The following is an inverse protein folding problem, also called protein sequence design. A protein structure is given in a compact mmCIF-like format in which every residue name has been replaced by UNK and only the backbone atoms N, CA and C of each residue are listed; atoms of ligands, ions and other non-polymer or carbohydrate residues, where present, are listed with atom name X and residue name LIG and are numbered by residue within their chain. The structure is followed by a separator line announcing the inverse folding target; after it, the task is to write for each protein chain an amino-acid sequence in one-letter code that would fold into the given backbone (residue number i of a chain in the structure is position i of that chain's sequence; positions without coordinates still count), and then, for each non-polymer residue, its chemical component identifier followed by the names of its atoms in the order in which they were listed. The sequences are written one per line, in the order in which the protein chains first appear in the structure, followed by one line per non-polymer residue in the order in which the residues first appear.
data_IF_059488530534
#
_entry.id   IF_059488530534
#
_cell.length_a   1.000
_cell.length_b   1.000
_cell.length_c   1.000
_cell.angle_alpha   90.00
_cell.angle_beta   90.00
_cell.angle_gamma   90.00
#
_symmetry.space_group_name_H-M   'P 1'
#
loop_
_entity.id
_entity.type
_entity.pdbx_description
1 polymer ?
#
# COMPACT_ATOMS: atom_id res chain seq x y z
N UNK A 1 38.01 64.75 -24.23
CA UNK A 1 38.57 63.11 -23.96
C UNK A 1 37.72 62.36 -22.97
N UNK A 2 36.77 61.56 -22.78
CA UNK A 2 36.50 61.00 -21.66
C UNK A 2 35.34 59.86 -22.38
N UNK A 3 35.71 58.60 -22.44
CA UNK A 3 35.95 57.43 -22.96
C UNK A 3 34.75 56.62 -21.67
N UNK A 4 33.72 56.82 -22.44
CA UNK A 4 32.31 55.77 -21.49
C UNK A 4 32.18 54.38 -21.92
N UNK A 5 32.68 53.68 -20.85
CA UNK A 5 32.58 52.15 -21.45
C UNK A 5 31.29 51.14 -20.41
N UNK A 6 30.58 50.84 -21.85
CA UNK A 6 29.48 50.58 -21.85
C UNK A 6 29.81 48.70 -21.12
N UNK A 7 28.98 48.12 -20.22
CA UNK A 7 29.27 47.35 -19.79
C UNK A 7 27.82 46.51 -20.58
N UNK A 8 27.96 45.43 -21.61
CA UNK A 8 26.76 44.60 -21.46
C UNK A 8 27.09 42.93 -20.77
N UNK A 9 26.13 43.33 -20.15
CA UNK A 9 24.95 41.86 -19.22
C UNK A 9 24.52 41.08 -20.41
N UNK A 10 25.71 39.92 -20.42
CA UNK A 10 24.89 38.66 -20.86
C UNK A 10 24.21 37.53 -20.30
N UNK A 11 22.49 37.64 -19.78
CA UNK A 11 21.64 36.89 -19.28
C UNK A 11 22.00 35.41 -20.18
N UNK A 12 22.21 34.80 -19.63
CA UNK A 12 22.30 33.48 -20.21
C UNK A 12 20.86 32.84 -19.79
N UNK A 13 20.20 32.48 -20.38
CA UNK A 13 18.90 32.05 -20.38
C UNK A 13 19.35 30.55 -20.37
N UNK A 14 19.55 29.50 -19.51
CA UNK A 14 19.58 28.39 -19.65
C UNK A 14 18.05 27.62 -20.16
N UNK A 15 17.61 27.31 -21.70
CA UNK A 15 16.26 26.48 -22.24
C UNK A 15 16.68 25.48 -21.24
N UNK A 16 15.99 25.02 -20.54
CA UNK A 16 16.08 22.91 -20.46
C UNK A 16 15.19 22.38 -21.48
N UNK A 17 16.39 21.86 -22.28
CA UNK A 17 15.88 21.48 -23.22
C UNK A 17 14.72 19.74 -22.72
N UNK A 18 13.78 19.67 -23.26
CA UNK A 18 13.19 19.06 -23.57
C UNK A 18 13.42 17.66 -24.37
N UNK A 19 13.60 16.37 -23.51
CA UNK A 19 14.46 15.08 -23.83
C UNK A 19 13.16 15.30 -25.25
N UNK A 20 13.28 14.64 -26.53
CA UNK A 20 12.35 14.04 -27.71
C UNK A 20 11.57 13.12 -26.97
N UNK A 21 10.43 12.98 -27.29
CA UNK A 21 9.48 11.80 -27.27
C UNK A 21 10.09 10.85 -27.49
N UNK A 22 10.04 9.74 -27.06
CA UNK A 22 10.50 8.35 -27.50
C UNK A 22 9.95 7.66 -28.76
N UNK A 23 10.08 7.77 -29.70
CA UNK A 23 9.35 7.72 -31.30
C UNK A 23 10.62 6.14 -31.36
N UNK A 24 9.38 4.95 -31.12
CA UNK A 24 9.55 3.51 -31.85
C UNK A 24 10.70 2.75 -30.86
N UNK A 25 9.87 1.76 -30.56
CA UNK A 25 10.83 0.47 -30.75
C UNK A 25 9.43 -0.45 -30.26
N UNK A 26 10.18 -2.07 -30.95
CA UNK A 26 9.33 -2.96 -31.11
C UNK A 26 8.55 -3.61 -29.37
N UNK A 27 7.09 -3.59 -29.72
CA UNK A 27 6.12 -4.44 -28.96
C UNK A 27 7.10 -5.96 -28.54
N UNK A 28 8.08 -6.31 -28.45
CA UNK A 28 8.57 -7.56 -27.45
C UNK A 28 9.53 -7.25 -26.85
N UNK A 29 10.13 -6.05 -27.11
CA UNK A 29 11.07 -5.73 -25.66
C UNK A 29 9.91 -5.20 -24.34
N UNK A 30 8.80 -4.65 -24.87
CA UNK A 30 8.17 -4.27 -23.73
C UNK A 30 7.86 -5.61 -23.04
N UNK A 31 7.61 -6.25 -23.13
CA UNK A 31 7.18 -7.97 -22.60
C UNK A 31 8.68 -8.75 -21.44
N UNK A 32 10.03 -7.64 -21.49
CA UNK A 32 11.10 -8.18 -21.09
C UNK A 32 11.29 -7.04 -19.70
N UNK A 33 11.05 -5.99 -19.75
CA UNK A 33 11.22 -5.60 -18.45
C UNK A 33 10.29 -5.31 -17.13
N UNK A 34 8.88 -5.55 -17.71
CA UNK A 34 7.81 -6.23 -16.81
C UNK A 34 8.05 -7.35 -16.55
N UNK A 35 8.69 -8.53 -17.29
CA UNK A 35 9.08 -9.49 -16.48
C UNK A 35 10.70 -9.62 -15.76
N UNK A 36 11.33 -8.46 -15.82
CA UNK A 36 12.18 -8.36 -14.67
C UNK A 36 12.21 -8.08 -13.74
N UNK A 37 10.99 -7.10 -13.13
CA UNK A 37 10.60 -6.84 -12.03
C UNK A 37 9.49 -7.91 -10.89
N UNK A 38 8.99 -8.48 -11.48
CA UNK A 38 8.00 -10.08 -11.59
C UNK A 38 8.96 -11.34 -11.84
N UNK A 39 10.16 -11.06 -12.32
CA UNK A 39 11.17 -12.51 -12.00
C UNK A 39 11.98 -12.11 -10.52
N UNK A 40 12.26 -10.86 -10.47
CA UNK A 40 12.73 -10.70 -9.33
C UNK A 40 11.97 -10.82 -8.02
N UNK A 41 10.72 -10.33 -8.13
CA UNK A 41 9.45 -10.97 -7.29
C UNK A 41 9.40 -12.32 -6.91
N UNK A 42 9.22 -13.14 -7.84
CA UNK A 42 9.31 -14.48 -8.16
C UNK A 42 10.39 -15.54 -7.43
N UNK A 43 11.24 -14.54 -8.09
CA UNK A 43 13.01 -14.97 -7.28
C UNK A 43 12.80 -15.09 -5.72
N UNK A 44 12.55 -13.84 -5.41
CA UNK A 44 12.29 -13.57 -3.90
C UNK A 44 11.20 -14.90 -3.14
N UNK A 45 10.01 -15.12 -3.69
CA UNK A 45 9.60 -15.66 -3.23
C UNK A 45 10.05 -17.22 -3.01
N UNK A 46 10.45 -17.44 -4.10
CA UNK A 46 11.20 -18.88 -4.61
C UNK A 46 12.33 -19.11 -3.62
N UNK A 47 12.43 -17.97 -2.32
CA UNK A 47 13.73 -18.49 -1.71
C UNK A 47 13.51 -19.38 -0.91
N UNK A 48 12.29 -19.58 -0.55
CA UNK A 48 11.74 -20.30 0.62
C UNK A 48 11.18 -21.65 0.63
N UNK A 49 11.59 -23.12 0.73
CA UNK A 49 11.40 -24.17 1.13
C UNK A 49 9.80 -24.06 1.40
N UNK A 50 8.72 -23.67 0.68
CA UNK A 50 7.25 -23.79 0.92
C UNK A 50 7.07 -25.22 1.55
N UNK A 51 7.84 -26.47 1.16
CA UNK A 51 7.18 -27.56 1.95
C UNK A 51 7.70 -27.88 3.39
N UNK A 52 8.40 -26.78 3.75
CA UNK A 52 8.74 -26.60 5.42
C UNK A 52 7.76 -26.26 6.35
N UNK A 53 6.25 -25.41 5.16
CA UNK A 53 5.54 -24.85 6.19
C UNK A 53 4.08 -25.78 5.82
N UNK A 54 2.93 -25.65 6.63
CA UNK A 54 1.33 -26.17 6.13
C UNK A 54 0.95 -25.01 5.65
N UNK A 55 0.76 -23.39 5.81
CA UNK A 55 0.36 -22.65 5.09
C UNK A 55 1.16 -21.60 4.47
N UNK A 56 0.93 -20.83 3.30
CA UNK A 56 1.31 -20.02 2.15
C UNK A 56 0.22 -19.24 1.94
N UNK A 57 0.30 -18.01 2.74
CA UNK A 57 -0.53 -16.64 2.25
C UNK A 57 -0.28 -15.43 1.57
N UNK A 58 -0.56 -14.91 0.63
CA UNK A 58 -0.34 -13.89 0.34
C UNK A 58 -0.42 -13.12 0.78
N UNK A 59 -0.45 -11.56 1.21
CA UNK A 59 -0.67 -10.61 1.89
C UNK A 59 -0.59 -9.92 1.80
N UNK A 60 -1.31 -9.05 0.64
CA UNK A 60 -1.77 -7.92 -0.29
C UNK A 60 -1.80 -6.42 0.42
N UNK A 61 -1.31 -5.44 -0.35
CA UNK A 61 -0.99 -4.50 0.06
C UNK A 61 -2.34 -3.90 -0.07
N UNK A 62 -2.72 -2.30 0.77
CA UNK A 62 -3.95 -1.44 -0.01
C UNK A 62 -3.37 -0.58 -0.31
N UNK A 63 -4.61 0.32 -0.65
CA UNK A 63 -4.06 1.83 -1.48
C UNK A 63 -5.67 2.33 -0.74
N UNK A 64 -5.84 4.14 -0.64
CA UNK A 64 -6.66 4.61 -0.06
C UNK A 64 -7.66 5.42 -1.69
N UNK A 65 -8.53 5.04 -1.88
CA UNK A 65 -8.99 5.21 -3.35
C UNK A 65 -9.33 6.66 -2.88
N UNK A 66 -10.15 6.88 -2.01
CA UNK A 66 -10.39 8.62 -1.23
C UNK A 66 -9.99 8.34 0.46
N UNK A 67 -9.84 9.55 1.41
CA UNK A 67 -9.25 9.52 2.49
C UNK A 67 -9.65 11.38 2.79
N UNK A 68 -10.82 10.87 3.66
CA UNK A 68 -11.11 12.51 4.65
C UNK A 68 -11.24 12.42 6.12
N UNK A 69 -10.84 13.37 6.26
CA UNK A 69 -10.78 13.68 7.98
C UNK A 69 -11.82 14.15 8.31
N UNK A 70 -12.26 13.67 9.26
CA UNK A 70 -13.51 14.25 9.69
C UNK A 70 -13.90 15.14 10.38
N UNK A 71 -13.23 14.72 11.65
CA UNK A 71 -12.83 15.66 13.40
C UNK A 71 -11.77 15.29 13.78
N UNK A 72 -10.76 16.04 15.05
CA UNK A 72 -10.13 15.40 15.56
C UNK A 72 -10.70 15.15 17.22
N UNK A 73 -10.62 13.59 17.56
CA UNK A 73 -11.12 13.37 18.85
C UNK A 73 -10.56 13.86 19.68
N UNK A 74 -10.99 13.74 21.30
CA UNK A 74 -10.69 14.38 22.24
C UNK A 74 -9.35 13.55 23.03
N UNK A 75 -9.52 12.23 22.39
CA UNK A 75 -8.29 11.39 22.55
C UNK A 75 -6.97 11.30 22.24
N UNK A 76 -7.33 12.49 20.99
CA UNK A 76 -5.77 12.76 19.92
C UNK A 76 -5.78 12.21 18.64
N UNK A 77 -6.58 11.25 18.75
CA UNK A 77 -7.05 10.39 16.77
C UNK A 77 -7.72 11.75 16.23
N UNK A 78 -7.66 11.01 14.93
CA UNK A 78 -9.05 12.11 14.15
C UNK A 78 -9.80 10.87 13.86
N UNK A 79 -11.35 10.73 13.50
CA UNK A 79 -12.14 10.24 12.84
C UNK A 79 -11.49 10.19 11.28
N UNK A 80 -11.79 9.38 10.38
CA UNK A 80 -11.50 9.30 9.18
C UNK A 80 -12.81 8.54 8.65
N UNK A 81 -12.85 9.08 7.28
CA UNK A 81 -13.70 8.60 6.53
C UNK A 81 -12.62 8.02 5.13
N UNK A 82 -12.70 6.52 4.50
CA UNK A 82 -11.84 6.16 3.83
C UNK A 82 -12.33 4.89 2.69
N UNK A 83 -12.03 4.67 1.82
CA UNK A 83 -12.41 3.65 0.48
C UNK A 83 -10.83 3.11 0.34
N UNK A 84 -10.70 1.93 1.06
CA UNK A 84 -9.72 1.07 0.73
C UNK A 84 -9.76 -0.38 -0.37
N UNK A 85 -8.83 -0.10 -1.23
CA UNK A 85 -9.00 -1.28 -1.68
C UNK A 85 -7.37 -2.24 -1.85
N UNK A 86 -7.66 -3.26 -1.55
CA UNK A 86 -6.31 -4.01 -2.15
C UNK A 86 -5.84 -4.14 -2.93
N UNK A 87 -4.66 -4.65 -3.29
CA UNK A 87 -3.67 -4.21 -4.54
C UNK A 87 -2.56 -5.63 -4.76
N UNK A 88 -2.62 -6.16 -5.62
CA UNK A 88 -2.34 -7.84 -6.17
C UNK A 88 -0.45 -7.43 -5.81
N UNK A 89 0.18 -6.31 -5.02
CA UNK A 89 1.30 -5.93 -4.64
C UNK A 89 1.10 -6.24 -3.15
N UNK A 90 2.38 -7.11 -2.62
CA UNK A 90 2.24 -7.48 -1.40
C UNK A 90 3.41 -8.55 -0.87
N UNK A 91 3.32 -8.93 0.48
CA UNK A 91 4.03 -9.81 0.51
C UNK A 91 4.21 -11.36 0.99
N UNK A 92 4.98 -12.47 1.16
CA UNK A 92 4.01 -13.50 1.62
C UNK A 92 4.61 -13.89 2.61
N UNK A 93 3.17 -14.70 3.99
CA UNK A 93 3.76 -15.18 5.14
C UNK A 93 3.36 -16.83 5.04
N UNK A 94 4.37 -17.36 5.09
CA UNK A 94 4.62 -19.26 5.58
C UNK A 94 4.41 -18.82 7.17
N UNK A 95 3.44 -20.34 7.10
CA UNK A 95 3.04 -20.42 8.86
C UNK A 95 3.06 -21.61 8.69
N UNK A 96 3.64 -22.31 9.64
CA UNK A 96 3.34 -23.83 10.48
C UNK A 96 3.02 -24.07 11.69
N UNK A 97 2.08 -24.78 12.08
CA UNK A 97 1.89 -25.27 13.81
C UNK A 97 3.49 -26.34 14.10
N UNK A 98 3.93 -25.56 15.10
CA UNK A 98 4.97 -26.36 15.55
C UNK A 98 4.81 -27.66 16.79
N UNK A 99 5.43 -28.76 16.50
CA UNK A 99 5.02 -29.80 17.54
C UNK A 99 4.77 -29.36 19.00
N UNK A 100 4.17 -30.27 19.86
CA UNK A 100 4.00 -30.32 20.98
C UNK A 100 4.83 -29.82 22.25
N UNK A 101 6.27 -29.84 21.52
CA UNK A 101 7.27 -29.68 22.55
C UNK A 101 7.67 -28.43 22.33
N UNK A 102 7.58 -27.66 21.81
CA UNK A 102 7.76 -26.30 21.43
C UNK A 102 7.02 -25.31 22.01
N UNK A 103 7.82 -24.46 22.65
CA UNK A 103 7.58 -23.06 24.23
C UNK A 103 7.41 -21.54 23.54
N UNK A 104 7.42 -21.57 22.08
CA UNK A 104 7.48 -20.16 22.19
C UNK A 104 7.42 -20.22 19.67
N UNK A 105 7.00 -19.16 19.95
CA UNK A 105 6.63 -19.27 18.53
C UNK A 105 8.48 -18.70 17.98
N UNK A 106 8.57 -19.35 16.73
CA UNK A 106 9.57 -18.76 16.03
C UNK A 106 9.06 -17.72 14.16
N UNK A 107 10.16 -16.30 14.55
CA UNK A 107 9.80 -15.70 13.35
C UNK A 107 10.99 -15.51 12.70
N UNK A 108 10.85 -14.98 11.34
CA UNK A 108 12.07 -15.03 10.25
C UNK A 108 11.72 -14.48 9.10
N UNK A 109 12.55 -13.06 9.18
CA UNK A 109 12.05 -12.41 7.90
C UNK A 109 13.34 -11.82 7.25
N UNK A 110 12.92 -11.86 5.95
CA UNK A 110 14.36 -11.48 4.47
C UNK A 110 14.64 -9.65 4.66
N UNK A 111 14.04 -9.00 5.34
CA UNK A 111 14.21 -7.65 5.20
C UNK A 111 14.53 -7.29 6.70
N UNK A 112 15.65 -6.39 6.69
CA UNK A 112 16.25 -5.74 7.83
C UNK A 112 15.38 -4.69 8.36
N UNK A 113 15.64 -4.51 9.79
CA UNK A 113 14.71 -3.63 10.53
C UNK A 113 13.64 -4.17 10.83
N UNK A 114 12.80 -5.22 10.54
CA UNK A 114 11.59 -5.58 10.92
C UNK A 114 11.89 -6.47 11.93
N UNK A 115 11.35 -6.00 13.36
CA UNK A 115 11.03 -6.56 14.62
C UNK A 115 10.82 -8.04 14.46
N UNK A 116 11.93 -9.21 15.30
CA UNK A 116 11.84 -10.35 15.10
C UNK A 116 11.21 -11.01 17.01
N UNK A 117 10.93 -9.50 17.50
CA UNK A 117 10.31 -9.67 18.92
C UNK A 117 8.94 -9.27 19.05
N UNK A 118 7.91 -9.46 20.08
CA UNK A 118 7.04 -9.37 20.62
C UNK A 118 6.18 -7.64 20.33
N UNK A 119 7.58 -6.66 19.48
CA UNK A 119 6.79 -5.58 18.92
C UNK A 119 6.20 -5.95 17.19
N UNK A 120 6.54 -7.01 16.92
CA UNK A 120 6.59 -7.29 15.73
C UNK A 120 4.51 -7.86 15.34
N UNK A 121 3.96 -7.15 14.58
CA UNK A 121 2.10 -6.97 14.31
C UNK A 121 1.78 -8.90 13.84
N UNK A 122 3.23 -9.11 13.39
CA UNK A 122 2.49 -11.10 12.76
C UNK A 122 2.96 -12.43 14.08
N UNK A 123 4.16 -11.51 14.82
CA UNK A 123 3.41 -12.37 16.10
C UNK A 123 2.97 -12.35 17.01
N UNK A 124 2.23 -10.65 17.55
CA UNK A 124 1.59 -10.07 17.95
C UNK A 124 -0.15 -10.83 17.40
N UNK A 125 -0.05 -10.90 16.14
CA UNK A 125 -1.78 -11.53 16.10
C UNK A 125 -1.45 -13.51 16.15
N UNK A 126 -0.89 -13.78 15.91
CA UNK A 126 -0.63 -15.49 16.37
C UNK A 126 -0.73 -15.31 17.99
N UNK A 127 0.13 -14.89 18.93
CA UNK A 127 -0.41 -14.60 20.24
C UNK A 127 -2.04 -14.28 20.59
N UNK A 128 -2.52 -13.19 20.12
CA UNK A 128 -4.23 -12.60 20.13
C UNK A 128 -5.08 -14.24 19.51
N UNK A 129 -4.80 -14.38 18.71
CA UNK A 129 -5.81 -15.76 17.98
C UNK A 129 -5.61 -17.04 19.11
N UNK A 130 -4.56 -16.84 19.72
CA UNK A 130 -4.45 -18.11 20.51
C UNK A 130 -4.80 -18.30 22.11
N UNK A 131 -4.05 -16.68 22.14
CA UNK A 131 -5.19 -16.24 23.60
C UNK A 131 -6.69 -16.56 23.30
N UNK A 132 -7.43 -15.80 22.00
CA UNK A 132 -8.43 -15.52 22.04
C UNK A 132 -9.36 -17.21 22.14
N UNK A 133 -8.46 -18.00 21.59
CA UNK A 133 -9.23 -19.54 21.38
C UNK A 133 -8.73 -20.62 22.33
N UNK A 134 -8.24 -20.05 23.22
CA UNK A 134 -7.84 -20.89 24.43
C UNK A 134 -6.85 -21.96 24.04
N UNK A 135 -6.09 -21.72 23.20
CA UNK A 135 -4.98 -22.40 22.36
C UNK A 135 -3.49 -22.29 23.19
N UNK A 136 -3.38 -22.00 23.88
CA UNK A 136 -2.03 -20.99 24.65
C UNK A 136 -1.25 -22.00 24.71
N UNK A 137 -0.96 -23.54 24.85
CA UNK A 137 -0.08 -24.31 24.16
C UNK A 137 0.37 -24.88 22.93
N UNK A 138 -0.21 -23.98 22.09
CA UNK A 138 0.23 -23.68 20.52
C UNK A 138 1.14 -23.07 19.93
N UNK A 139 2.04 -23.29 19.26
CA UNK A 139 3.24 -21.90 18.96
C UNK A 139 3.30 -22.52 17.26
N UNK A 140 3.94 -21.42 16.62
CA UNK A 140 4.09 -21.66 15.25
C UNK A 140 5.14 -21.30 15.03
N UNK A 141 5.86 -21.51 13.55
CA UNK A 141 6.89 -21.38 12.79
C UNK A 141 6.18 -20.39 12.10
N UNK A 142 6.80 -19.08 11.82
CA UNK A 142 6.50 -18.00 10.57
C UNK A 142 7.66 -17.45 10.07
N UNK A 143 7.34 -17.16 8.42
CA UNK A 143 8.44 -17.23 7.74
C UNK A 143 7.75 -15.98 6.95
N UNK A 144 8.31 -14.43 6.93
CA UNK A 144 7.71 -13.26 6.36
C UNK A 144 8.79 -13.15 5.39
N UNK A 145 8.44 -13.11 3.93
CA UNK A 145 8.83 -12.74 2.43
C UNK A 145 8.59 -11.47 2.55
N UNK A 146 9.16 -10.27 2.94
CA UNK A 146 9.08 -8.85 2.80
C UNK A 146 9.54 -8.55 1.74
N UNK A 147 8.10 -7.58 0.47
CA UNK A 147 8.81 -6.50 -0.34
C UNK A 147 8.32 -5.36 0.01
N UNK A 148 6.86 -5.49 0.47
CA UNK A 148 6.46 -3.78 0.53
C UNK A 148 7.12 -3.58 1.59
N UNK A 149 7.63 -1.77 1.00
CA UNK A 149 8.36 -0.80 2.06
C UNK A 149 7.84 -0.87 3.06
N UNK A 150 8.73 -0.35 4.05
CA UNK A 150 8.42 0.13 5.42
C UNK A 150 7.84 1.86 4.93
N UNK A 151 6.87 2.01 6.08
CA UNK A 151 6.46 3.97 6.24
C UNK A 151 5.70 3.91 4.56
N UNK A 152 5.00 3.29 4.04
CA UNK A 152 5.04 3.67 2.41
C UNK A 152 3.43 3.75 1.91
N UNK A 153 2.35 3.74 3.59
CA UNK A 153 1.49 4.26 3.04
C UNK A 153 0.31 3.14 2.62
N UNK A 154 1.11 1.95 2.53
CA UNK A 154 0.80 1.01 1.80
C UNK A 154 -0.05 -0.41 2.83
N UNK A 155 -0.01 -0.36 4.18
CA UNK A 155 -0.49 -1.24 5.04
C UNK A 155 0.08 -2.67 5.26
N UNK A 156 1.36 -3.00 4.41
CA UNK A 156 1.89 -3.97 4.80
C UNK A 156 2.02 -4.65 5.75
N UNK A 157 2.26 -3.67 6.81
CA UNK A 157 2.26 -4.65 8.19
C UNK A 157 1.12 -5.11 8.56
N UNK A 158 -0.08 -4.08 8.39
CA UNK A 158 -1.12 -4.52 8.78
C UNK A 158 -1.93 -5.48 7.93
N UNK A 159 -1.65 -5.57 6.51
CA UNK A 159 -1.55 -7.01 6.11
C UNK A 159 -1.10 -8.02 6.41
N UNK A 160 0.14 -7.84 7.03
CA UNK A 160 1.03 -9.56 7.38
C UNK A 160 -0.02 -9.58 8.82
N UNK A 161 -0.29 -8.73 9.12
CA UNK A 161 -0.63 -9.35 10.66
C UNK A 161 -2.03 -10.09 10.37
N UNK A 162 -2.79 -9.60 9.38
CA UNK A 162 -4.43 -9.87 9.29
C UNK A 162 -4.18 -11.41 8.41
N UNK A 163 -3.10 -11.76 7.45
CA UNK A 163 -2.77 -12.87 7.14
C UNK A 163 -2.53 -14.36 8.27
N UNK A 164 -1.25 -13.62 9.43
CA UNK A 164 -1.72 -14.33 10.49
C UNK A 164 -2.65 -14.58 10.96
N UNK A 165 -3.35 -13.50 11.66
CA UNK A 165 -4.64 -14.27 12.37
C UNK A 165 -5.75 -15.32 11.16
N UNK A 166 -5.48 -15.00 9.88
CA UNK A 166 -6.31 -15.98 8.92
C UNK A 166 -5.52 -17.06 9.44
N UNK A 167 -4.40 -17.17 9.14
CA UNK A 167 -3.63 -18.42 8.64
C UNK A 167 -3.42 -19.15 10.52
N UNK A 168 -3.57 -18.61 11.78
CA UNK A 168 -3.66 -19.09 12.58
C UNK A 168 -4.72 -20.00 12.77
N UNK A 169 -5.61 -19.06 12.94
CA UNK A 169 -7.31 -19.45 12.96
C UNK A 169 -7.06 -20.96 11.68
N UNK A 170 -6.83 -20.90 10.61
CA UNK A 170 -6.93 -21.90 9.26
C UNK A 170 -6.05 -23.25 10.51
N UNK A 171 -4.85 -22.90 10.84
CA UNK A 171 -3.86 -23.78 11.73
C UNK A 171 -4.43 -24.88 12.64
N UNK A 172 -5.31 -24.29 13.44
CA UNK A 172 -5.67 -24.36 14.75
C UNK A 172 -6.91 -25.30 14.33
N UNK A 173 -7.72 -25.39 13.22
CA UNK A 173 -8.78 -25.99 12.53
C UNK A 173 -10.28 -25.18 13.14
N UNK A 174 -9.78 -23.55 13.06
CA UNK A 174 -10.98 -22.58 12.63
C UNK A 174 -12.00 -22.41 13.94
N UNK A 175 -11.30 -22.38 14.67
CA UNK A 175 -11.74 -22.21 16.40
C UNK A 175 -12.92 -20.89 16.08
N UNK A 176 -12.21 -19.54 15.68
CA UNK A 176 -12.63 -18.62 15.61
C UNK A 176 -13.66 -18.50 13.75
N UNK A 177 -14.72 -17.34 14.03
CA UNK A 177 -15.70 -16.98 12.91
C UNK A 177 -14.64 -15.78 12.50
N UNK A 178 -14.92 -15.49 11.24
CA UNK A 178 -14.36 -14.26 10.46
C UNK A 178 -14.96 -13.04 11.33
N UNK A 179 -16.54 -13.08 12.00
CA UNK A 179 -16.51 -11.83 12.60
C UNK A 179 -15.85 -12.09 13.72
N UNK A 180 -15.35 -12.49 14.40
CA UNK A 180 -14.68 -12.49 16.05
C UNK A 180 -13.02 -12.54 15.41
N UNK A 181 -12.78 -12.76 14.00
CA UNK A 181 -11.30 -12.38 13.63
C UNK A 181 -11.02 -10.85 13.43
N UNK A 182 -12.54 -10.27 13.14
CA UNK A 182 -12.75 -8.91 12.62
C UNK A 182 -12.91 -7.77 14.15
N UNK A 183 -13.66 -8.28 14.64
CA UNK A 183 -13.78 -7.88 16.33
C UNK A 183 -11.59 -7.72 16.98
N UNK A 184 -11.45 -8.92 17.21
CA UNK A 184 -10.30 -8.87 17.64
C UNK A 184 -9.15 -7.68 16.86
N UNK A 185 -9.18 -7.85 15.74
CA UNK A 185 -7.89 -7.09 14.73
C UNK A 185 -7.86 -5.87 15.39
N UNK A 186 -9.03 -5.35 15.71
CA UNK A 186 -9.13 -3.48 16.29
C UNK A 186 -8.12 -3.67 17.59
N UNK A 187 -8.01 -4.75 18.00
CA UNK A 187 -6.74 -4.60 19.60
C UNK A 187 -5.45 -4.39 18.82
N UNK A 188 -5.10 -4.16 17.60
CA UNK A 188 -3.50 -5.25 17.31
C UNK A 188 -3.66 -3.31 16.75
N UNK A 189 -4.20 -3.03 15.83
CA UNK A 189 -4.49 -2.22 14.60
C UNK A 189 -5.40 -1.86 14.17
N UNK A 190 -5.55 -0.27 13.79
CA UNK A 190 -6.86 0.25 12.93
C UNK A 190 -7.01 -0.29 11.43
N UNK A 191 -5.96 -0.85 10.65
CA UNK A 191 -5.79 -1.00 9.39
C UNK A 191 -6.18 -2.76 8.91
N UNK A 192 -5.80 -3.10 10.28
CA UNK A 192 -5.61 -4.52 9.97
C UNK A 192 -7.39 -5.32 9.92
N UNK A 193 -8.28 -4.72 10.44
CA UNK A 193 -9.48 -4.98 10.08
C UNK A 193 -10.12 -5.03 8.74
N UNK A 194 -9.39 -4.29 8.03
CA UNK A 194 -9.67 -3.81 6.42
C UNK A 194 -9.27 -5.26 5.54
N UNK A 195 -8.15 -6.11 5.92
CA UNK A 195 -7.74 -6.66 5.56
C UNK A 195 -8.31 -8.36 5.82
N UNK A 196 -9.44 -7.98 6.54
CA UNK A 196 -10.22 -8.98 6.56
C UNK A 196 -11.58 -9.35 5.99
N UNK A 197 -11.75 -8.01 5.18
CA UNK A 197 -12.63 -7.72 4.33
C UNK A 197 -12.23 -8.69 2.84
N UNK A 198 -13.27 -8.84 1.64
CA UNK A 198 -13.43 -9.03 0.67
C UNK A 198 -12.09 -8.29 -0.09
N UNK A 199 -11.81 -7.48 -0.09
CA UNK A 199 -10.72 -6.40 -1.18
C UNK A 199 -11.03 -5.37 -1.13
N UNK A 200 -12.56 -4.96 -0.93
CA UNK A 200 -12.96 -3.21 -1.11
C UNK A 200 -13.30 -3.16 0.25
N UNK A 201 -13.48 -1.71 1.55
CA UNK A 201 -14.04 -1.47 2.31
C UNK A 201 -14.48 0.13 2.27
N UNK A 202 -15.50 0.15 3.14
CA UNK A 202 -15.40 2.01 3.17
C UNK A 202 -15.29 1.49 4.81
N UNK A 203 -14.24 2.54 5.41
CA UNK A 203 -13.93 2.39 6.43
C UNK A 203 -14.04 3.88 7.81
N UNK A 204 -14.32 3.61 8.81
CA UNK A 204 -14.70 4.71 9.18
C UNK A 204 -13.53 4.89 10.74
N UNK A 205 -14.05 5.98 11.89
CA UNK A 205 -13.68 5.90 13.14
C UNK A 205 -11.91 6.12 12.77
N UNK A 206 -11.21 5.47 13.15
CA UNK A 206 -10.24 5.60 12.65
C UNK A 206 -9.41 4.80 11.92
N UNK A 207 -10.10 4.25 11.07
CA UNK A 207 -10.22 3.00 10.33
C UNK A 207 -10.47 1.67 10.34
N UNK A 208 -10.98 1.56 11.67
CA UNK A 208 -11.25 0.24 12.52
C UNK A 208 -12.76 -0.03 12.18
N UNK A 209 -13.35 0.52 11.97
CA UNK A 209 -14.77 0.47 11.52
C UNK A 209 -15.15 0.57 10.15
N UNK A 210 -15.44 -1.04 9.83
CA UNK A 210 -15.40 -1.69 8.46
C UNK A 210 -16.66 -1.79 8.18
N UNK A 211 -17.25 -1.43 6.66
CA UNK A 211 -18.39 -1.16 6.26
C UNK A 211 -18.02 -2.16 5.08
N UNK A 212 -18.66 -3.54 4.79
CA UNK A 212 -18.22 -4.23 3.50
C UNK A 212 -18.88 -3.80 2.53
N UNK A 213 -17.92 -3.72 1.48
CA UNK A 213 -18.92 -3.02 -0.02
C UNK A 213 -18.91 -4.23 -1.14
N UNK A 214 -19.36 -4.47 -2.07
CA UNK A 214 -19.77 -4.57 -3.50
C UNK A 214 -17.69 -4.66 -3.88
N UNK A 215 -17.09 -5.49 -4.09
CA UNK A 215 -15.50 -5.70 -4.24
C UNK A 215 -15.72 -4.67 -5.53
N UNK A 216 -14.65 -3.80 -6.12
CA UNK A 216 -14.41 -2.88 -7.29
C UNK A 216 -13.70 -3.71 -8.32
N UNK A 217 -14.04 -3.74 -9.69
CA UNK A 217 -13.09 -4.87 -10.94
C UNK A 217 -11.83 -4.96 -10.38
N UNK A 218 -11.68 -6.34 -10.37
CA UNK A 218 -10.54 -7.19 -10.59
C UNK A 218 -9.62 -6.49 -11.64
N UNK A 219 -8.69 -6.88 -11.29
CA UNK A 219 -7.61 -6.14 -12.67
C UNK A 219 -7.57 -4.38 -13.18
N UNK A 220 -8.02 -4.27 -12.99
CA UNK A 220 -7.81 -2.66 -12.38
C UNK A 220 -6.51 -2.33 -12.26
N UNK A 221 -5.98 -1.58 -13.76
CA UNK A 221 -4.45 -1.15 -13.40
C UNK A 221 -4.06 -0.23 -12.46
N UNK A 222 -2.93 -0.55 -11.78
CA UNK A 222 -2.16 0.64 -10.70
C UNK A 222 -1.25 0.31 -10.69
N UNK A 223 -0.33 1.61 -11.06
CA UNK A 223 0.76 1.10 -10.40
C UNK A 223 1.47 2.35 -8.88
N UNK A 224 2.20 1.78 -8.56
CA UNK A 224 2.54 2.39 -7.09
C UNK A 224 4.25 2.66 -7.29
N UNK A 225 4.31 4.36 -7.02
CA UNK A 225 6.04 4.56 -6.77
C UNK A 225 6.01 5.00 -5.91
N UNK A 226 6.94 4.50 -4.99
CA UNK A 226 7.86 4.92 -3.89
C UNK A 226 8.90 5.23 -3.73
N UNK A 227 8.93 6.67 -3.23
CA UNK A 227 10.05 7.38 -3.13
C UNK A 227 10.70 6.62 -1.96
N UNK A 228 12.13 6.19 -1.81
CA UNK A 228 13.38 5.81 -0.99
C UNK A 228 12.80 7.08 0.50
N UNK A 229 12.39 7.68 0.17
CA UNK A 229 12.14 8.40 1.97
C UNK A 229 11.03 8.61 2.37
N UNK A 230 10.88 7.59 3.53
CA UNK A 230 9.56 7.61 4.48
C UNK A 230 9.14 9.25 5.47
N UNK A 231 7.99 9.32 5.65
CA UNK A 231 7.51 10.30 6.42
C UNK A 231 6.25 9.70 7.13
N UNK A 232 6.44 10.12 8.51
CA UNK A 232 5.67 9.50 9.72
C UNK A 232 4.56 10.08 9.75
N UNK A 233 3.25 9.00 9.95
CA UNK A 233 2.23 8.85 10.34
C UNK A 233 2.01 10.38 11.39
N UNK A 234 2.18 10.32 12.39
CA UNK A 234 1.88 11.01 13.57
C UNK A 234 2.49 12.60 13.62
N UNK A 235 3.70 12.90 12.03
CA UNK A 235 4.30 14.29 11.61
C UNK A 235 3.18 14.59 10.60
N UNK A 236 2.70 13.94 9.58
CA UNK A 236 1.69 14.51 8.55
C UNK A 236 -0.07 14.88 9.40
N UNK A 237 -0.49 13.84 10.21
CA UNK A 237 -1.58 14.70 11.42
C UNK A 237 -1.12 16.04 12.30
N UNK A 238 0.14 15.96 12.33
CA UNK A 238 0.55 17.29 13.48
C UNK A 238 0.61 18.67 12.22
N UNK A 239 1.06 18.27 10.84
CA UNK A 239 1.11 19.61 9.65
C UNK A 239 -0.62 19.61 9.53
N UNK A 240 -1.47 19.29 9.72
CA UNK A 240 -2.56 19.13 9.15
C UNK A 240 -3.54 20.30 9.53
N UNK A 241 -3.32 20.88 8.25
CA UNK A 241 -4.51 22.39 8.13
C UNK A 241 -6.43 21.88 8.19
N UNK A 242 -6.59 22.04 9.47
CA UNK A 242 -8.09 22.04 8.81
C UNK A 242 -9.01 23.17 8.03
N UNK A 243 -8.22 24.15 7.87
CA UNK A 243 -9.10 24.69 7.00
C UNK A 243 -8.80 24.30 5.49
N UNK A 244 -8.27 23.72 4.92
CA UNK A 244 -7.40 23.41 3.83
C UNK A 244 -8.30 21.67 3.32
N UNK A 245 -8.90 21.10 4.51
CA UNK A 245 -9.61 20.15 4.62
C UNK A 245 -10.72 20.11 3.83
N UNK A 246 -10.96 18.35 2.52
CA UNK A 246 -12.14 19.08 1.85
C UNK A 246 -13.50 18.95 2.50
N UNK A 247 -14.33 19.54 1.81
CA UNK A 247 -15.58 19.71 2.38
C UNK A 247 -16.70 18.68 1.27
N UNK A 248 -16.30 17.73 0.42
CA UNK A 248 -16.83 16.65 -0.18
C UNK A 248 -17.60 15.58 1.09
N UNK A 249 -18.94 15.36 1.11
CA UNK A 249 -19.16 14.26 1.78
C UNK A 249 -18.60 13.00 1.25
N UNK A 250 -18.29 12.29 2.63
CA UNK A 250 -17.49 10.69 2.33
C UNK A 250 -18.19 9.96 1.54
N UNK A 251 -19.35 10.02 2.09
CA UNK A 251 -20.79 8.95 1.26
C UNK A 251 -21.12 9.61 -0.53
N UNK A 252 -20.87 10.48 -0.41
CA UNK A 252 -21.13 10.97 -2.02
C UNK A 252 -19.76 10.43 -2.93
N UNK A 253 -18.73 10.32 -1.95
CA UNK A 253 -17.43 9.87 -2.68
C UNK A 253 -17.99 8.35 -3.10
N UNK A 254 -18.16 8.09 -1.76
CA UNK A 254 -18.21 6.26 -2.04
C UNK A 254 -19.19 6.15 -2.86
N UNK A 255 -20.32 6.65 -3.38
CA UNK A 255 -21.77 6.27 -4.20
C UNK A 255 -21.06 6.56 -5.52
N UNK A 256 -19.90 6.96 -5.35
CA UNK A 256 -19.16 7.53 -7.28
C UNK A 256 -18.46 6.49 -7.39
N UNK A 257 -17.74 6.11 -6.77
CA UNK A 257 -16.63 4.70 -6.93
C UNK A 257 -17.58 3.93 -7.04
N UNK A 258 -18.94 3.42 -6.10
CA UNK A 258 -19.62 2.24 -6.30
C UNK A 258 -19.81 2.48 -7.64
N UNK A 259 -20.55 3.28 -7.94
CA UNK A 259 -21.76 3.73 -8.58
C UNK A 259 -20.67 3.73 -10.57
N UNK A 260 -19.46 4.19 -10.11
CA UNK A 260 -18.45 4.13 -11.55
C UNK A 260 -17.52 3.74 -11.91
N UNK A 261 -16.96 3.03 -10.62
CA UNK A 261 -15.68 2.01 -10.46
C UNK A 261 -14.38 3.29 -10.65
N UNK A 262 -13.24 2.74 -10.14
CA UNK A 262 -12.04 3.71 -9.81
C UNK A 262 -11.71 4.30 -11.49
N UNK A 263 -11.67 4.07 -12.75
CA UNK A 263 -11.26 4.54 -13.99
C UNK A 263 -12.37 5.80 -13.84
N UNK A 264 -13.44 5.48 -13.97
CA UNK A 264 -14.51 6.41 -14.69
C UNK A 264 -15.06 7.54 -13.35
N UNK A 265 -14.89 6.94 -11.81
CA UNK A 265 -14.92 7.89 -10.92
C UNK A 265 -14.95 9.40 -11.09
N UNK A 266 -13.76 10.02 -11.95
CA UNK A 266 -13.16 11.47 -12.36
C UNK A 266 -12.46 11.94 -11.58
N UNK A 267 -11.41 12.87 -11.74
CA UNK A 267 -10.95 13.22 -10.48
C UNK A 267 -10.49 13.59 -9.51
N UNK A 268 -12.34 14.42 -9.13
CA UNK A 268 -12.67 14.68 -8.17
C UNK A 268 -13.08 14.09 -6.95
N UNK A 269 -13.01 12.86 -7.32
CA UNK A 269 -13.37 11.87 -6.38
C UNK A 269 -12.10 11.13 -5.44
N UNK A 270 -11.10 11.36 -6.31
CA UNK A 270 -9.87 11.21 -5.48
C UNK A 270 -9.16 12.28 -4.85
N UNK A 271 -9.72 12.45 -3.28
CA UNK A 271 -9.25 13.24 -2.27
C UNK A 271 -8.75 12.26 -1.37
N UNK A 272 -7.65 13.34 -0.96
CA UNK A 272 -6.67 12.87 0.33
C UNK A 272 -6.23 13.84 0.73
N UNK A 273 -6.91 13.90 2.34
CA UNK A 273 -6.86 15.41 3.19
C UNK A 273 -5.42 15.10 3.65
N UNK A 274 -4.96 13.98 3.80
CA UNK A 274 -3.51 13.88 3.99
C UNK A 274 -2.17 14.46 3.22
N UNK A 275 -2.81 14.94 2.02
CA UNK A 275 -1.63 14.94 0.58
C UNK A 275 -1.47 16.15 1.20
N UNK A 276 -1.89 17.62 1.53
CA UNK A 276 -1.26 18.54 1.39
C UNK A 276 -0.59 18.91 2.85
N UNK A 277 -0.75 18.03 3.89
CA UNK A 277 0.15 17.77 5.51
C UNK A 277 1.28 17.47 4.89
N UNK A 278 1.30 16.25 4.21
CA UNK A 278 2.29 15.55 3.71
C UNK A 278 3.32 16.29 2.67
N UNK A 279 2.61 16.72 1.41
CA UNK A 279 3.40 17.79 0.93
C UNK A 279 4.02 19.05 1.59
N UNK A 280 3.73 19.44 2.51
CA UNK A 280 4.33 20.47 3.29
C UNK A 280 5.82 19.89 4.27
N UNK A 281 5.25 18.67 4.90
CA UNK A 281 6.29 18.06 5.18
C UNK A 281 7.89 17.56 4.60
N UNK A 282 7.53 17.81 3.36
CA UNK A 282 8.07 16.37 2.12
C UNK A 282 7.82 17.07 0.47
N UNK A 283 8.17 18.30 0.23
CA UNK A 283 7.69 18.79 -1.19
C UNK A 283 8.37 18.05 -2.15
N UNK A 284 8.90 17.32 -2.18
CA UNK A 284 9.40 16.40 -3.26
C UNK A 284 8.68 15.07 -3.72
N UNK A 285 7.72 15.05 -2.73
CA UNK A 285 6.52 14.20 -3.06
C UNK A 285 5.28 15.10 -3.82
N UNK A 286 5.14 16.40 -3.87
CA UNK A 286 4.38 17.02 -4.51
C UNK A 286 4.73 17.22 -5.86
N UNK A 287 6.20 17.19 -6.27
CA UNK A 287 6.80 17.27 -7.31
C UNK A 287 6.73 15.89 -8.15
N UNK A 288 7.32 14.70 -7.34
CA UNK A 288 7.04 13.66 -8.05
C UNK A 288 4.95 13.17 -8.49
N UNK A 289 4.58 13.62 -7.54
CA UNK A 289 3.24 13.64 -8.16
C UNK A 289 2.90 14.63 -9.10
N UNK A 290 3.23 15.41 -9.19
CA UNK A 290 2.83 16.53 -10.60
C UNK A 290 4.00 16.06 -12.15
N UNK A 291 4.88 15.44 -11.67
CA UNK A 291 5.13 14.60 -12.99
C UNK A 291 4.19 13.68 -13.36
N UNK A 292 4.28 12.55 -12.30
CA UNK A 292 3.41 11.52 -12.45
C UNK A 292 2.22 11.71 -13.58
N UNK A 293 1.57 13.02 -12.98
CA UNK A 293 0.03 13.34 -13.59
C UNK A 293 0.77 13.95 -15.32
N UNK A 294 1.74 13.56 -15.41
CA UNK A 294 2.24 14.09 -16.86
C UNK A 294 1.69 12.80 -17.73
N UNK A 295 2.26 11.55 -17.06
CA UNK A 295 2.77 10.34 -17.94
C UNK A 295 0.92 10.44 -18.60
N UNK A 296 0.80 10.12 -19.90
CA UNK A 296 0.26 9.76 -20.55
C UNK A 296 -0.30 7.98 -20.30
N UNK A 297 -1.72 7.87 -19.97
CA UNK A 297 -2.11 6.53 -19.81
C UNK A 297 -2.63 6.38 -18.16
N UNK A 298 -1.94 7.21 -17.48
CA UNK A 298 -2.52 6.91 -16.21
C UNK A 298 -3.54 8.14 -16.03
N UNK A 299 -5.06 7.65 -15.49
CA UNK A 299 -6.53 8.19 -15.47
C UNK A 299 -6.14 9.28 -14.47
N UNK A 300 -5.65 8.55 -12.87
CA UNK A 300 -5.54 9.28 -11.67
C UNK A 300 -4.35 9.00 -11.18
N UNK A 301 -3.61 9.96 -10.69
CA UNK A 301 -2.74 9.89 -9.94
C UNK A 301 -2.95 10.45 -7.93
N UNK A 302 -2.49 10.03 -6.98
CA UNK A 302 -2.66 10.29 -5.64
C UNK A 302 -2.29 9.79 -4.65
N UNK A 303 -1.52 10.28 -3.89
CA UNK A 303 -0.91 9.57 -2.70
C UNK A 303 -1.69 8.73 -1.45
N UNK A 304 -0.88 7.61 -1.15
CA UNK A 304 -1.95 6.57 -0.43
C UNK A 304 -1.86 6.97 0.94
N UNK A 305 -2.59 6.75 1.87
CA UNK A 305 -2.75 6.73 3.37
C UNK A 305 -1.84 8.22 3.44
N UNK A 306 -1.00 8.32 4.76
CA UNK A 306 0.12 9.65 5.04
C UNK A 306 1.14 9.84 4.09
N UNK A 307 1.04 8.75 3.22
CA UNK A 307 2.10 8.53 2.23
C UNK A 307 3.98 7.70 2.38
N UNK A 308 4.57 7.50 2.09
CA UNK A 308 5.10 8.50 0.95
C UNK A 308 4.51 7.83 -0.81
N UNK A 309 3.78 6.44 -0.54
CA UNK A 309 3.37 5.99 -1.73
C UNK A 309 2.56 6.73 -2.38
N UNK A 310 2.64 7.13 -3.88
CA UNK A 310 1.71 7.34 -4.81
C UNK A 310 1.31 6.28 -5.63
N UNK A 311 0.45 6.35 -5.85
CA UNK A 311 -0.73 5.28 -6.71
C UNK A 311 -0.75 6.23 -7.86
N UNK A 312 -1.17 5.32 -9.40
CA UNK A 312 -1.47 5.82 -10.57
C UNK A 312 -2.58 4.73 -11.24
N UNK A 313 -3.66 5.07 -11.49
CA UNK A 313 -4.63 4.38 -11.83
C UNK A 313 -4.72 4.54 -13.22
N UNK A 314 -4.77 3.06 -14.29
CA UNK A 314 -4.30 2.96 -15.60
C UNK A 314 -2.93 2.49 -15.70
N UNK A 315 -2.29 1.98 -17.17
CA UNK A 315 -0.84 2.10 -17.20
C UNK A 315 -0.44 3.03 -18.19
N UNK A 316 0.83 3.15 -18.28
CA UNK A 316 1.71 4.10 -19.38
C UNK A 316 1.69 3.65 -20.31
N UNK A 317 1.22 4.65 -21.18
CA UNK A 317 0.89 4.16 -22.60
C UNK A 317 2.42 4.10 -23.00
N UNK A 318 3.66 4.23 -22.70
CA UNK A 318 4.90 4.08 -23.11
C UNK A 318 5.83 3.46 -21.56
N UNK A 319 5.40 2.43 -21.56
CA UNK A 319 5.79 1.27 -19.91
C UNK A 319 7.35 1.31 -19.95
N UNK A 320 8.11 1.29 -21.40
CA UNK A 320 9.51 1.27 -21.56
C UNK A 320 10.21 2.62 -21.13
N UNK A 321 9.33 3.40 -21.28
CA UNK A 321 9.77 5.01 -21.37
C UNK A 321 10.11 5.35 -19.60
N UNK A 322 8.29 5.04 -19.21
CA UNK A 322 8.04 5.32 -17.59
C UNK A 322 9.08 4.28 -16.74
N UNK A 323 9.21 3.04 -16.97
CA UNK A 323 10.21 2.39 -16.17
C UNK A 323 11.34 3.31 -16.31
N UNK A 324 12.04 3.10 -17.26
CA UNK A 324 13.73 4.10 -17.61
C UNK A 324 13.69 5.37 -16.64
N UNK A 325 12.27 6.29 -16.58
CA UNK A 325 12.40 7.47 -16.21
C UNK A 325 12.31 7.57 -14.51
N UNK A 326 11.28 6.24 -13.92
CA UNK A 326 11.08 6.56 -13.19
C UNK A 326 11.71 5.22 -12.36
N UNK A 327 11.88 4.38 -12.42
CA UNK A 327 11.90 3.12 -11.51
C UNK A 327 13.92 3.11 -12.28
N UNK A 328 14.40 3.17 -13.19
CA UNK A 328 16.25 3.50 -12.90
C UNK A 328 16.45 4.56 -12.55
N UNK A 329 15.32 5.58 -11.51
CA UNK A 329 15.81 6.79 -11.15
C UNK A 329 16.22 6.91 -9.99
N UNK A 330 17.38 6.62 -9.30
CA UNK A 330 18.03 6.34 -8.21
C UNK A 330 16.87 7.09 -6.85
N UNK A 331 16.37 6.21 -5.99
CA UNK A 331 15.96 6.95 -4.75
C UNK A 331 14.35 6.64 -4.75
N UNK A 332 13.70 5.86 -5.93
CA UNK A 332 12.69 5.63 -6.41
C UNK A 332 12.46 4.37 -6.96
N UNK A 333 11.24 3.86 -6.63
CA UNK A 333 11.04 1.88 -6.42
C UNK A 333 9.23 2.22 -7.32
N UNK A 334 9.02 1.31 -8.64
CA UNK A 334 7.71 1.37 -9.35
C UNK A 334 7.49 0.18 -9.15
N UNK A 335 6.28 -0.14 -9.05
CA UNK A 335 5.20 -1.51 -8.66
C UNK A 335 4.28 -1.67 -9.17
N UNK A 336 3.91 -2.02 -10.31
CA UNK A 336 3.21 -2.18 -11.43
C UNK A 336 2.38 -3.18 -10.51
N UNK A 337 0.95 -3.25 -10.32
CA UNK A 337 -0.37 -3.94 -9.84
C UNK A 337 -1.49 -3.85 -10.50
N UNK A 338 -2.25 -4.91 -9.82
CA UNK A 338 -3.71 -4.82 -10.10
C UNK A 338 -4.96 -4.78 -8.84
N UNK A 339 -6.01 -4.36 -9.44
CA UNK A 339 -6.77 -4.47 -7.90
C UNK A 339 -6.89 -6.02 -7.92
N UNK A 340 -7.25 -6.31 -6.51
CA UNK A 340 -7.36 -8.05 -6.23
C UNK A 340 -8.58 -7.47 -5.15
N UNK A 341 -9.53 -8.84 -5.31
CA UNK A 341 -10.16 -8.96 -4.39
C UNK A 341 -10.00 -11.02 -3.69
N UNK A 342 -10.56 -11.02 -2.46
CA UNK A 342 -10.82 -12.32 -2.16
C UNK A 342 -12.66 -13.06 -2.16
N UNK A 343 -12.54 -14.25 -2.52
CA UNK A 343 -13.90 -14.95 -2.24
C UNK A 343 -14.38 -14.99 -0.51
N UNK A 344 -15.64 -14.47 -0.14
CA UNK A 344 -15.83 -15.11 0.83
C UNK A 344 -15.59 -16.57 1.45
N UNK A 345 -14.99 -17.07 2.57
CA UNK A 345 -14.59 -18.11 3.17
C UNK A 345 -12.87 -18.05 2.39
N UNK A 346 -12.27 -18.06 1.65
CA UNK A 346 -10.74 -18.09 0.85
C UNK A 346 -9.97 -16.69 1.20
N UNK A 347 -8.94 -16.89 1.59
CA UNK A 347 -7.73 -15.86 1.34
C UNK A 347 -7.72 -15.49 0.38
N UNK A 348 -6.99 -14.29 0.02
CA UNK A 348 -6.32 -14.12 -0.82
C UNK A 348 -5.17 -14.56 -1.92
N UNK A 349 -5.25 -14.57 -3.03
CA UNK A 349 -4.34 -15.66 -3.94
C UNK A 349 -3.30 -14.76 -4.63
N UNK A 350 -2.56 -15.24 -4.55
CA UNK A 350 -0.86 -14.72 -5.47
C UNK A 350 -1.34 -14.41 -7.07
N UNK A 351 -1.88 -13.46 -7.55
CA UNK A 351 -2.26 -13.75 -8.88
C UNK A 351 -0.77 -13.39 -9.47
N UNK A 352 0.31 -12.95 -9.22
CA UNK A 352 1.40 -12.14 -9.77
C UNK A 352 2.51 -13.55 -10.69
#
# INVERSE_FOLDING_TARGET
MKYTTTLLSFLATKALAFAPPCHNVNKLQNQYTLRAGKQQQQALFASVDESEYDLSLFSPCKINLFLRIIQKRPDGFHDLASLFQTIGFGDMLHLKLQDESSESDTFECNMEGVPTDKSNLVIRALDLVRTKTGNEDKFFKANLVKQVPAQAGLGGGSGNAAAAMWGANELLGKPATLEQLVEWSGDLGSDITFFLSEGTAYCTGRGEIMTPVDPLPDGTKVCIVKPDIGLSTPEVFRALDYDQLSTIDPEELLDTFMSKGAIDAGTAAYVNDLEQPAFDCLPELKRLKDELKQVEGFDHVMMSGSGTSIFCIGEPTNQECFMKEFDERKGINVFPAEFTSRKEGQWFENKM
#
